data_IF_865697578615
#
_entry.id   IF_865697578615
#
_cell.length_a   1.000
_cell.length_b   1.000
_cell.length_c   1.000
_cell.angle_alpha   90.00
_cell.angle_beta   90.00
_cell.angle_gamma   90.00
#
_symmetry.space_group_name_H-M   'P 1'
#
loop_
_entity.id
_entity.type
_entity.pdbx_description
1 polymer ?
#
# COMPACT_ATOMS: atom_id res chain seq x y z
N UNK A 1 -23.64 -35.86 -10.53
CA UNK A 1 -23.05 -35.33 -9.38
C UNK A 1 -21.79 -33.99 -10.34
N UNK A 2 -22.36 -33.53 -11.36
CA UNK A 2 -20.88 -32.73 -12.22
C UNK A 2 -21.88 -31.73 -12.82
N UNK A 3 -21.15 -30.41 -13.19
CA UNK A 3 -20.96 -28.80 -13.38
C UNK A 3 -20.76 -27.82 -13.00
N UNK A 4 -21.04 -28.19 -11.20
CA UNK A 4 -20.80 -26.90 -10.38
C UNK A 4 -19.43 -26.04 -10.42
N UNK A 5 -18.34 -27.12 -10.65
CA UNK A 5 -16.97 -26.72 -10.85
C UNK A 5 -17.14 -26.01 -12.18
N UNK A 6 -17.57 -26.52 -13.23
CA UNK A 6 -17.36 -26.29 -14.40
C UNK A 6 -18.19 -24.97 -14.36
N UNK A 7 -19.05 -24.44 -13.76
CA UNK A 7 -19.74 -23.26 -13.91
C UNK A 7 -19.04 -22.35 -13.32
N UNK A 8 -18.20 -22.44 -11.93
CA UNK A 8 -18.00 -21.63 -11.21
C UNK A 8 -16.79 -20.86 -12.32
N UNK A 9 -16.08 -21.93 -12.53
CA UNK A 9 -14.69 -21.63 -13.59
C UNK A 9 -15.01 -20.83 -14.84
N UNK A 10 -16.40 -21.31 -15.61
CA UNK A 10 -16.55 -20.21 -16.62
C UNK A 10 -17.22 -18.91 -16.21
N UNK A 11 -17.49 -18.75 -14.89
CA UNK A 11 -17.62 -17.75 -14.68
C UNK A 11 -16.27 -16.82 -14.19
N UNK A 12 -16.02 -17.08 -13.55
CA UNK A 12 -14.14 -17.25 -13.47
C UNK A 12 -13.54 -16.59 -14.50
N UNK A 13 -13.44 -17.14 -15.59
CA UNK A 13 -12.84 -16.50 -16.91
C UNK A 13 -13.50 -15.87 -17.38
N UNK A 14 -14.94 -15.55 -17.21
CA UNK A 14 -15.68 -14.20 -18.08
C UNK A 14 -15.35 -13.05 -17.44
N UNK A 15 -15.08 -13.00 -16.05
CA UNK A 15 -15.48 -12.21 -14.90
C UNK A 15 -13.92 -12.04 -14.54
N UNK A 16 -12.99 -12.92 -15.21
CA UNK A 16 -11.03 -12.69 -15.23
C UNK A 16 -10.79 -12.47 -13.52
N UNK A 17 -11.17 -13.54 -13.12
CA UNK A 17 -11.60 -13.23 -11.47
C UNK A 17 -9.57 -13.80 -11.07
N UNK A 18 -9.15 -13.33 -10.66
CA UNK A 18 -7.69 -14.11 -10.15
C UNK A 18 -7.83 -15.36 -9.14
N UNK A 19 -7.35 -16.47 -9.73
CA UNK A 19 -6.83 -17.74 -8.87
C UNK A 19 -7.28 -17.72 -7.93
N UNK A 20 -6.05 -16.87 -6.71
CA UNK A 20 -5.90 -16.68 -5.70
C UNK A 20 -7.41 -16.45 -4.35
N UNK A 21 -8.15 -16.01 -5.21
CA UNK A 21 -9.80 -15.50 -5.39
C UNK A 21 -10.31 -16.65 -4.58
N UNK A 22 -10.37 -18.27 -5.13
CA UNK A 22 -10.65 -19.34 -5.03
C UNK A 22 -10.35 -20.19 -3.95
N UNK A 23 -8.82 -19.75 -3.10
CA UNK A 23 -8.50 -20.36 -2.20
C UNK A 23 -8.64 -19.53 -0.54
N UNK A 24 -9.40 -18.26 -1.09
CA UNK A 24 -9.91 -17.92 0.78
C UNK A 24 -11.11 -18.76 1.10
N UNK A 25 -10.99 -18.29 2.39
CA UNK A 25 -12.02 -19.15 3.51
C UNK A 25 -13.63 -18.72 3.18
N UNK A 26 -13.78 -16.95 2.57
CA UNK A 26 -14.80 -16.55 2.13
C UNK A 26 -15.54 -17.52 1.04
N UNK A 27 -14.73 -17.68 0.14
CA UNK A 27 -15.28 -18.71 -1.17
C UNK A 27 -15.84 -19.88 -0.34
N UNK A 28 -14.98 -20.71 0.08
CA UNK A 28 -15.59 -21.53 0.61
C UNK A 28 -17.07 -21.58 1.44
N UNK A 29 -17.18 -20.97 2.81
CA UNK A 29 -18.24 -20.64 3.14
C UNK A 29 -19.44 -19.81 2.30
N UNK A 30 -18.95 -19.26 1.03
CA UNK A 30 -20.37 -18.74 0.20
C UNK A 30 -20.79 -20.47 -0.57
N UNK A 31 -19.86 -21.01 -1.09
CA UNK A 31 -20.40 -22.51 -1.38
C UNK A 31 -21.20 -23.67 -0.15
N UNK A 32 -20.67 -23.39 0.52
CA UNK A 32 -21.56 -24.43 2.23
C UNK A 32 -22.91 -23.32 2.10
N UNK A 33 -22.58 -22.02 2.35
CA UNK A 33 -24.11 -21.40 2.10
C UNK A 33 -25.02 -21.76 0.82
N UNK A 34 -24.50 -21.52 -0.25
CA UNK A 34 -25.41 -21.62 -1.64
C UNK A 34 -26.02 -23.18 -1.18
N UNK A 35 -25.40 -24.15 -1.06
CA UNK A 35 -25.53 -25.82 -0.45
C UNK A 35 -26.32 -26.32 0.26
N UNK A 36 -26.45 -25.09 1.38
CA UNK A 36 -27.17 -25.26 2.62
C UNK A 36 -28.74 -24.53 1.82
N UNK A 37 -28.70 -23.68 1.66
CA UNK A 37 -29.83 -22.82 0.54
C UNK A 37 -30.88 -24.04 -0.29
N UNK A 38 -29.81 -24.34 -0.89
CA UNK A 38 -30.50 -25.30 -1.82
C UNK A 38 -30.98 -24.82 -3.65
N UNK A 39 -31.64 -25.35 -3.82
CA UNK A 39 -32.05 -24.90 -5.44
C UNK A 39 -32.59 -23.75 -5.69
N UNK A 40 -32.16 -22.86 -6.30
CA UNK A 40 -32.72 -21.38 -6.85
C UNK A 40 -32.07 -20.30 -5.72
N UNK A 41 -31.30 -20.54 -5.36
CA UNK A 41 -30.68 -18.99 -4.39
C UNK A 41 -30.43 -18.32 -5.29
N UNK A 42 -30.97 -17.14 -4.98
CA UNK A 42 -30.64 -15.82 -6.13
C UNK A 42 -29.69 -14.94 -5.58
N UNK A 43 -29.12 -14.19 -7.15
CA UNK A 43 -27.77 -13.62 -6.49
C UNK A 43 -28.32 -12.34 -5.87
N UNK A 44 -27.36 -11.99 -5.01
CA UNK A 44 -27.79 -10.50 -4.67
C UNK A 44 -27.64 -9.56 -5.99
N UNK A 45 -28.62 -8.53 -5.08
CA UNK A 45 -29.11 -7.30 -6.67
C UNK A 45 -27.65 -6.62 -6.25
N UNK A 46 -27.79 -5.78 -7.43
CA UNK A 46 -26.70 -4.57 -7.09
C UNK A 46 -26.85 -3.36 -5.61
N UNK A 47 -28.27 -3.14 -5.62
CA UNK A 47 -28.49 -2.39 -4.28
C UNK A 47 -27.86 -3.16 -3.19
N UNK A 48 -28.05 -4.53 -3.56
CA UNK A 48 -27.66 -5.20 -1.65
C UNK A 48 -26.45 -5.39 -1.71
N UNK A 49 -25.55 -5.71 -3.13
CA UNK A 49 -24.06 -5.39 -2.76
C UNK A 49 -23.31 -4.52 -2.31
N UNK A 50 -24.24 -3.13 -3.22
CA UNK A 50 -23.47 -1.98 -2.65
C UNK A 50 -23.76 -0.99 -2.09
N UNK A 51 -25.25 -1.19 -1.04
CA UNK A 51 -25.90 -0.35 -0.39
C UNK A 51 -25.48 -1.71 1.12
N UNK A 52 -26.47 -2.15 0.95
CA UNK A 52 -27.33 -2.97 1.96
C UNK A 52 -26.17 -4.20 2.65
N UNK A 53 -25.79 -5.29 1.91
CA UNK A 53 -24.59 -5.59 2.90
C UNK A 53 -23.06 -5.25 3.01
N UNK A 54 -22.76 -4.22 1.76
CA UNK A 54 -21.66 -3.44 2.47
C UNK A 54 -21.73 -2.56 3.39
N UNK A 55 -22.41 -1.76 3.86
CA UNK A 55 -22.89 -1.86 5.72
C UNK A 55 -22.60 -2.16 6.45
N UNK A 56 -23.30 -3.65 6.11
CA UNK A 56 -23.51 -4.90 7.29
C UNK A 56 -21.84 -5.25 7.58
N UNK A 57 -21.14 -5.33 6.50
CA UNK A 57 -19.70 -5.93 6.32
C UNK A 57 -18.57 -4.55 7.00
N UNK A 58 -19.06 -3.34 6.66
CA UNK A 58 -18.33 -1.61 7.17
C UNK A 58 -18.54 -2.52 8.76
N UNK A 59 -20.09 -2.45 9.32
CA UNK A 59 -19.98 -2.77 10.62
C UNK A 59 -19.45 -3.64 11.18
N UNK A 60 -19.34 -4.95 10.63
CA UNK A 60 -18.99 -5.89 10.99
C UNK A 60 -17.36 -5.85 11.36
N UNK A 61 -16.55 -4.92 10.18
CA UNK A 61 -15.35 -4.69 9.95
C UNK A 61 -14.84 -3.74 11.77
N UNK A 62 -15.48 -2.80 11.99
CA UNK A 62 -15.80 -2.16 12.51
C UNK A 62 -15.65 -2.75 14.62
N UNK A 63 -16.74 -3.54 14.40
CA UNK A 63 -16.47 -4.59 15.78
C UNK A 63 -15.54 -5.14 15.86
N UNK A 64 -15.17 -6.21 14.82
CA UNK A 64 -14.00 -6.55 14.83
C UNK A 64 -12.67 -5.67 15.08
N UNK A 65 -12.55 -4.25 15.20
CA UNK A 65 -11.59 -3.56 15.50
C UNK A 65 -11.60 -2.89 16.46
N UNK A 66 -12.72 -3.52 17.42
CA UNK A 66 -13.19 -2.98 19.23
C UNK A 66 -12.19 -3.21 19.89
N UNK A 67 -11.00 -4.15 19.64
CA UNK A 67 -10.20 -5.09 20.69
C UNK A 67 -9.25 -4.45 20.68
N UNK A 68 -8.52 -3.46 19.23
CA UNK A 68 -8.24 -2.80 18.87
C UNK A 68 -7.84 -1.44 19.14
N UNK A 69 -9.03 -0.99 19.80
CA UNK A 69 -9.32 0.64 19.90
C UNK A 69 -8.91 0.63 21.61
N UNK A 70 -9.41 -0.71 22.26
CA UNK A 70 -9.35 -0.18 23.65
C UNK A 70 -7.73 -0.94 24.02
N UNK A 71 -7.00 -1.88 23.28
CA UNK A 71 -5.73 -1.55 23.49
C UNK A 71 -4.50 -0.42 23.15
N UNK A 72 -5.08 0.76 22.26
CA UNK A 72 -5.53 2.21 22.02
C UNK A 72 -5.00 2.67 23.16
N UNK A 73 -5.69 2.81 24.60
CA UNK A 73 -5.96 3.48 25.59
C UNK A 73 -5.11 2.91 26.93
N UNK A 74 -4.29 1.44 26.78
CA UNK A 74 -3.06 0.74 27.71
C UNK A 74 -2.30 1.37 27.12
N UNK A 75 -1.74 1.10 26.09
CA UNK A 75 -0.27 1.30 25.93
C UNK A 75 -0.26 2.28 24.96
N UNK A 76 -1.48 3.21 24.09
CA UNK A 76 -1.03 3.80 23.00
C UNK A 76 -0.98 3.60 21.70
N UNK A 77 -0.59 4.18 20.19
CA UNK A 77 -1.00 3.90 19.05
C UNK A 77 -0.03 4.66 18.52
N UNK A 78 0.34 4.28 17.08
CA UNK A 78 1.03 5.48 16.20
C UNK A 78 0.35 5.55 15.24
N UNK A 79 -0.20 6.66 14.72
CA UNK A 79 -1.03 7.05 13.25
C UNK A 79 -0.12 7.07 11.95
N UNK A 80 -0.31 6.32 11.20
CA UNK A 80 0.40 6.69 10.16
C UNK A 80 0.40 6.87 8.98
N UNK A 81 0.75 8.00 8.15
CA UNK A 81 0.32 8.90 6.73
C UNK A 81 0.73 8.60 5.65
N UNK A 82 0.30 8.08 4.86
CA UNK A 82 1.02 7.80 3.23
C UNK A 82 0.32 8.45 2.22
N UNK A 83 0.78 9.58 1.74
CA UNK A 83 0.47 10.20 0.66
C UNK A 83 0.98 9.46 -0.87
N UNK A 84 0.44 9.62 -2.15
CA UNK A 84 1.03 9.46 -2.80
C UNK A 84 0.19 9.85 -4.04
N UNK A 85 0.46 10.54 -5.45
CA UNK A 85 0.00 11.12 -6.48
C UNK A 85 0.00 9.91 -7.41
N UNK A 86 -0.92 9.40 -8.34
CA UNK A 86 -0.63 9.06 -9.46
C UNK A 86 -0.45 9.69 -11.04
N UNK A 87 -0.45 9.03 -12.01
CA UNK A 87 0.29 9.84 -13.40
C UNK A 87 -0.72 10.66 -13.54
N UNK A 88 -2.25 10.55 -13.41
CA UNK A 88 -3.08 11.43 -13.61
C UNK A 88 -3.66 12.36 -12.86
N UNK A 89 -2.46 13.16 -11.76
CA UNK A 89 -2.27 14.01 -10.61
C UNK A 89 -3.58 13.53 -9.82
N UNK A 90 -3.89 12.67 -9.64
CA UNK A 90 -4.87 11.99 -8.16
C UNK A 90 -4.37 11.83 -7.21
N UNK A 91 -3.77 12.95 -6.01
CA UNK A 91 -3.47 12.23 -4.95
C UNK A 91 -4.87 11.50 -3.62
N UNK A 92 -4.07 10.64 -3.37
CA UNK A 92 -4.78 9.65 -2.48
C UNK A 92 -3.71 9.64 -1.01
N UNK A 93 -4.30 10.27 0.15
CA UNK A 93 -3.90 9.85 1.39
C UNK A 93 -4.68 8.84 2.07
N UNK A 94 -3.74 7.93 2.68
CA UNK A 94 -3.97 7.11 3.57
C UNK A 94 -3.70 7.18 4.52
N UNK A 95 -4.58 6.74 6.24
CA UNK A 95 -4.55 6.73 7.73
C UNK A 95 -4.60 5.34 7.74
N UNK A 96 -3.32 4.95 8.73
CA UNK A 96 -3.30 3.77 9.67
C UNK A 96 -3.32 4.12 10.61
N UNK A 97 -3.18 3.15 11.57
CA UNK A 97 -2.82 3.23 12.77
C UNK A 97 -2.34 1.84 13.58
N UNK A 98 -1.34 2.03 14.22
CA UNK A 98 -0.07 0.99 14.52
C UNK A 98 -0.23 0.62 15.55
N UNK A 99 -0.30 -0.30 16.44
CA UNK A 99 0.07 -0.89 18.05
C UNK A 99 0.31 -1.89 17.86
N UNK A 100 -0.04 -2.31 19.14
CA UNK A 100 1.11 -3.76 19.57
C UNK A 100 0.30 -4.77 19.00
N UNK A 101 -1.44 -4.82 18.87
CA UNK A 101 -1.74 -5.66 18.04
C UNK A 101 -1.75 -5.87 16.76
N UNK A 102 -1.33 -4.68 15.78
CA UNK A 102 -0.78 -4.86 14.84
C UNK A 102 -1.68 -3.69 13.92
N UNK A 103 -1.84 -3.27 13.01
CA UNK A 103 -1.76 -1.97 11.86
C UNK A 103 -3.73 -2.33 11.17
N UNK A 104 -3.99 -1.41 11.84
CA UNK A 104 -5.14 -0.83 11.19
C UNK A 104 -5.79 -0.23 10.37
N UNK A 105 -6.34 0.15 9.20
CA UNK A 105 -6.64 1.00 7.95
C UNK A 105 -7.64 1.65 8.27
N UNK A 106 -8.04 2.99 8.86
CA UNK A 106 -8.72 3.96 9.23
C UNK A 106 -9.46 4.76 8.25
N UNK A 107 -9.17 5.03 7.44
CA UNK A 107 -9.57 5.93 5.99
C UNK A 107 -8.24 6.20 5.05
N UNK A 108 -9.14 6.14 3.77
CA UNK A 108 -8.10 6.48 2.59
C UNK A 108 -9.21 7.99 2.27
N UNK A 109 -8.66 9.06 1.64
CA UNK A 109 -9.26 10.32 1.16
C UNK A 109 -8.43 10.30 0.09
N UNK A 110 -9.18 10.70 -1.03
CA UNK A 110 -8.59 11.12 -2.39
C UNK A 110 -8.90 12.80 -2.42
N UNK A 111 -7.51 13.53 -2.44
CA UNK A 111 -7.84 14.98 -2.43
C UNK A 111 -7.23 15.76 -3.72
N UNK A 112 -7.63 16.18 -4.67
CA UNK A 112 -7.71 17.06 -5.83
C UNK A 112 -6.49 17.84 -6.06
N UNK A 113 -6.21 18.65 -6.59
CA UNK A 113 -4.80 19.79 -6.66
C UNK A 113 -4.26 20.32 -5.48
N UNK A 114 -5.40 20.57 -4.59
CA UNK A 114 -5.45 21.71 -3.41
C UNK A 114 -4.33 20.48 -2.10
N UNK A 115 -4.44 19.33 -2.63
CA UNK A 115 -4.23 18.03 -1.38
C UNK A 115 -3.28 18.14 -0.47
N UNK A 116 -1.91 18.60 -0.99
CA UNK A 116 -0.77 18.35 -0.85
C UNK A 116 -0.62 19.75 0.18
N UNK A 117 -0.97 20.68 0.51
CA UNK A 117 -0.74 21.99 1.25
C UNK A 117 -0.52 21.18 2.87
N UNK A 118 0.18 21.95 3.53
CA UNK A 118 0.57 21.21 4.89
C UNK A 118 -0.86 21.30 5.58
N UNK A 119 -1.66 22.15 5.60
CA UNK A 119 -2.88 22.61 6.23
C UNK A 119 -3.79 21.50 6.09
N UNK A 120 -4.23 21.36 5.04
CA UNK A 120 -4.71 19.97 4.24
C UNK A 120 -4.39 18.72 5.37
N UNK A 121 -3.57 18.31 5.28
CA UNK A 121 -2.65 16.90 6.13
C UNK A 121 -2.48 17.28 7.17
N UNK A 122 -2.61 18.47 7.76
CA UNK A 122 -2.77 18.61 9.37
C UNK A 122 -4.15 18.31 9.67
N UNK A 123 -4.96 19.06 8.90
CA UNK A 123 -6.54 18.51 9.14
C UNK A 123 -6.80 17.35 9.08
N UNK A 124 -6.55 16.65 8.37
CA UNK A 124 -6.66 14.91 8.15
C UNK A 124 -6.34 14.08 8.99
N UNK A 125 -4.81 14.85 9.56
CA UNK A 125 -4.59 14.23 10.61
C UNK A 125 -5.10 14.49 11.88
N UNK A 126 -5.40 15.56 12.48
CA UNK A 126 -5.93 16.15 13.35
C UNK A 126 -7.47 15.50 13.49
N UNK A 127 -8.13 15.32 12.61
CA UNK A 127 -9.29 14.90 12.25
C UNK A 127 -9.23 12.79 12.97
N UNK A 128 -8.48 12.21 12.57
CA UNK A 128 -7.72 11.12 13.04
C UNK A 128 -7.45 11.44 14.68
N UNK A 129 -6.44 12.14 15.17
CA UNK A 129 -6.17 12.24 16.54
C UNK A 129 -7.25 11.99 16.80
N UNK A 130 -8.64 13.24 16.86
CA UNK A 130 -9.51 13.25 17.50
C UNK A 130 -10.63 11.68 17.80
N UNK A 131 -10.53 10.95 16.38
CA UNK A 131 -11.41 9.12 16.33
C UNK A 131 -10.98 8.27 17.31
N UNK A 132 -9.38 8.79 17.17
CA UNK A 132 -8.78 7.91 18.11
C UNK A 132 -8.43 7.83 19.37
N UNK A 133 -8.92 9.36 19.78
CA UNK A 133 -8.91 9.69 21.30
C UNK A 133 -7.42 10.53 21.61
N UNK A 134 -7.12 11.84 21.47
CA UNK A 134 -5.86 12.58 21.70
C UNK A 134 -5.20 11.24 22.62
N UNK A 135 -5.43 11.06 23.87
CA UNK A 135 -4.50 10.60 24.45
C UNK A 135 -4.03 9.30 24.51
N UNK A 136 -4.26 8.32 23.67
CA UNK A 136 -4.12 7.60 22.96
C UNK A 136 -3.01 7.61 21.66
N UNK A 137 -2.59 8.48 21.47
CA UNK A 137 -1.89 8.54 20.27
C UNK A 137 -0.65 8.80 21.29
N UNK A 138 0.65 8.42 20.49
CA UNK A 138 1.90 8.72 20.78
C UNK A 138 2.56 9.69 20.03
N UNK A 139 2.44 8.86 18.71
CA UNK A 139 2.84 9.54 17.41
C UNK A 139 2.34 9.54 16.24
N UNK A 140 3.19 10.23 15.12
CA UNK A 140 2.73 10.03 13.83
C UNK A 140 3.59 9.98 13.09
N UNK A 141 3.86 9.13 12.18
CA UNK A 141 4.98 8.73 11.14
C UNK A 141 4.01 8.75 9.92
N UNK A 142 5.27 9.63 8.88
CA UNK A 142 4.91 10.62 7.72
C UNK A 142 5.91 10.23 7.25
N UNK A 143 6.03 10.60 6.04
CA UNK A 143 7.23 10.70 4.72
C UNK A 143 7.96 11.92 5.35
N UNK A 144 9.09 12.40 4.43
CA UNK A 144 10.01 14.15 4.80
C UNK A 144 9.35 14.87 3.79
N UNK A 145 8.87 14.39 3.11
CA UNK A 145 8.02 15.37 1.97
C UNK A 145 8.02 17.01 2.80
N UNK A 146 8.02 18.19 2.04
CA UNK A 146 8.28 19.61 2.62
C UNK A 146 6.68 19.71 3.57
N UNK A 147 5.91 19.39 2.62
CA UNK A 147 4.67 19.82 3.25
C UNK A 147 4.71 18.64 4.43
N UNK A 148 4.67 17.20 4.47
CA UNK A 148 4.93 17.10 5.83
C UNK A 148 5.99 17.55 7.38
N UNK A 149 6.48 17.87 6.96
CA UNK A 149 7.54 18.93 7.42
C UNK A 149 6.75 19.71 8.09
N UNK A 150 5.83 20.69 7.25
CA UNK A 150 5.06 21.93 7.69
C UNK A 150 3.99 21.78 8.44
N UNK A 151 3.58 20.59 8.09
CA UNK A 151 2.19 19.60 8.73
C UNK A 151 2.73 19.28 10.40
N UNK A 152 3.92 18.52 10.43
CA UNK A 152 4.20 17.88 11.46
C UNK A 152 4.74 19.96 12.41
N UNK A 153 5.24 20.92 12.16
CA UNK A 153 5.46 21.97 13.00
C UNK A 153 3.99 22.59 13.57
N UNK A 154 3.10 22.64 12.53
CA UNK A 154 1.92 22.79 13.15
C UNK A 154 1.24 22.06 13.61
N UNK A 155 1.17 20.87 13.89
CA UNK A 155 1.32 19.80 14.64
C UNK A 155 1.91 20.28 16.53
N UNK A 156 3.07 20.04 15.86
CA UNK A 156 3.58 20.40 17.36
C UNK A 156 3.53 21.62 17.80
N UNK A 157 2.79 22.88 17.34
CA UNK A 157 2.53 23.88 18.53
C UNK A 157 1.28 23.27 18.81
N UNK A 158 0.12 22.71 18.47
CA UNK A 158 -0.97 22.28 18.69
C UNK A 158 -1.22 21.45 19.69
N UNK A 159 -0.12 20.23 19.91
CA UNK A 159 -0.08 19.15 20.57
C UNK A 159 0.98 18.74 20.67
N UNK A 160 2.01 19.63 21.56
CA UNK A 160 3.47 19.19 22.07
C UNK A 160 3.38 17.70 22.68
N UNK A 161 2.57 16.93 23.02
CA UNK A 161 2.44 15.85 23.80
C UNK A 161 2.82 14.34 22.61
N UNK A 162 2.52 14.94 21.37
CA UNK A 162 2.31 14.25 20.59
C UNK A 162 3.57 14.01 19.50
N UNK A 163 4.31 13.34 19.21
CA UNK A 163 5.81 12.98 18.74
C UNK A 163 5.37 13.23 17.11
N UNK A 164 6.61 13.74 16.03
CA UNK A 164 6.46 13.60 14.52
C UNK A 164 7.46 12.45 14.23
N UNK A 165 7.49 11.70 13.81
CA UNK A 165 8.44 10.57 13.15
C UNK A 165 8.59 10.47 12.07
N UNK A 166 9.62 10.84 11.14
CA UNK A 166 10.14 10.77 9.73
C UNK A 166 10.36 9.00 9.62
N UNK A 167 9.71 8.89 8.50
CA UNK A 167 9.19 7.18 7.81
C UNK A 167 10.63 6.74 7.60
N UNK A 168 11.43 5.50 8.70
CA UNK A 168 11.94 5.36 8.47
C UNK A 168 13.23 5.19 7.16
N UNK A 169 11.53 3.61 6.28
CA UNK A 169 11.97 3.29 4.82
C UNK A 169 12.74 5.05 4.13
N UNK A 170 11.54 5.65 3.88
CA UNK A 170 11.69 7.17 3.34
C UNK A 170 13.17 7.89 3.88
N UNK A 171 13.76 7.75 4.92
CA UNK A 171 15.26 8.20 5.32
C UNK A 171 15.74 7.33 4.81
N UNK A 172 15.85 5.92 5.23
CA UNK A 172 17.25 4.92 4.06
C UNK A 172 16.92 5.34 2.65
N UNK A 173 16.06 5.56 1.86
CA UNK A 173 15.93 6.20 0.74
C UNK A 173 16.84 7.47 0.63
N UNK A 174 16.65 8.57 1.10
CA UNK A 174 17.22 9.55 0.91
C UNK A 174 18.73 9.60 1.06
N UNK A 175 19.00 8.82 2.14
CA UNK A 175 20.63 7.85 2.30
C UNK A 175 21.49 7.86 1.44
N UNK A 176 20.39 6.46 0.67
CA UNK A 176 21.02 5.68 -0.33
C UNK A 176 21.18 6.51 -1.54
N UNK A 177 19.94 7.82 -2.03
CA UNK A 177 19.86 8.78 -2.85
C UNK A 177 21.01 9.76 -2.63
N UNK A 178 21.67 10.03 -1.23
CA UNK A 178 22.68 10.95 -1.25
C UNK A 178 24.04 10.33 -1.68
N UNK A 179 24.10 9.28 -1.37
CA UNK A 179 25.01 8.01 -1.42
C UNK A 179 25.38 7.91 -3.00
N UNK A 180 24.05 7.61 -3.84
CA UNK A 180 24.15 7.43 -5.51
C UNK A 180 24.68 8.59 -5.63
N UNK A 181 24.13 9.74 -5.24
CA UNK A 181 24.76 11.27 -5.94
C UNK A 181 26.30 11.57 -5.58
N UNK A 182 26.83 10.86 -5.16
CA UNK A 182 28.64 11.08 -5.25
C UNK A 182 28.94 10.79 -6.17
N UNK A 183 30.32 11.82 -6.30
CA UNK A 183 30.73 11.25 -8.34
C UNK A 183 31.79 9.90 -8.17
N UNK A 184 31.84 8.90 -7.40
CA UNK A 184 31.96 8.17 -7.72
C UNK A 184 31.19 7.39 -7.91
N UNK A 185 29.64 7.14 -7.60
CA UNK A 185 28.65 5.83 -7.94
C UNK A 185 27.48 6.46 -9.02
N UNK A 186 27.98 8.27 -9.09
CA UNK A 186 26.30 8.28 -9.85
C UNK A 186 26.88 8.50 -11.32
N UNK A 187 28.26 7.98 -11.81
CA UNK A 187 28.31 8.11 -13.23
C UNK A 187 28.09 6.19 -13.44
N UNK A 188 28.30 5.51 -12.60
CA UNK A 188 27.99 3.89 -12.70
C UNK A 188 26.56 3.93 -12.38
N UNK A 189 25.45 4.40 -11.53
CA UNK A 189 24.41 4.16 -11.40
C UNK A 189 23.60 4.78 -13.21
N UNK A 190 24.29 6.03 -13.10
CA UNK A 190 23.44 6.75 -14.59
C UNK A 190 24.13 5.52 -16.01
N UNK A 191 25.34 4.97 -15.72
CA UNK A 191 24.85 3.87 -17.20
C UNK A 191 24.17 2.89 -16.89
N UNK A 192 24.01 2.18 -15.49
CA UNK A 192 23.59 1.20 -14.78
C UNK A 192 21.76 1.46 -15.30
N UNK A 193 20.99 2.47 -14.90
CA UNK A 193 19.88 3.02 -15.61
C UNK A 193 19.53 2.88 -17.06
N UNK A 194 20.66 3.64 -17.96
CA UNK A 194 20.68 3.90 -19.57
C UNK A 194 20.63 2.52 -19.84
N UNK A 195 21.43 1.05 -19.32
CA UNK A 195 21.54 -0.21 -19.94
C UNK A 195 19.91 -0.74 -19.60
N UNK A 196 19.54 -0.56 -18.21
CA UNK A 196 18.01 -1.12 -17.79
C UNK A 196 17.23 -0.99 -18.69
N UNK A 197 17.04 0.55 -19.03
CA UNK A 197 15.81 1.53 -20.22
C UNK A 197 16.42 0.97 -21.60
N UNK A 198 17.26 0.75 -21.96
CA UNK A 198 17.83 -0.02 -23.41
C UNK A 198 17.25 -1.56 -23.07
N UNK A 199 17.53 -2.40 -22.50
CA UNK A 199 17.21 -3.83 -22.19
C UNK A 199 15.29 -4.05 -22.56
N UNK A 200 14.67 -3.17 -21.47
CA UNK A 200 13.36 -2.84 -21.43
C UNK A 200 12.77 -2.22 -22.56
N UNK A 201 13.50 -1.42 -23.07
CA UNK A 201 12.90 -0.92 -24.48
C UNK A 201 12.88 -1.48 -25.49
N UNK A 202 13.81 -2.20 -25.60
CA UNK A 202 13.52 -3.37 -26.64
C UNK A 202 12.86 -4.92 -26.62
N UNK A 203 12.42 -5.79 -27.27
CA UNK A 203 11.54 -7.09 -27.41
C UNK A 203 12.84 -7.57 -27.19
N UNK A 204 13.17 -7.83 -27.99
CA UNK A 204 14.54 -8.93 -28.55
C UNK A 204 15.62 -8.87 -27.54
N UNK A 205 15.92 -7.81 -26.99
CA UNK A 205 17.12 -7.82 -25.99
C UNK A 205 16.61 -8.34 -24.71
N UNK A 206 15.33 -7.85 -23.89
CA UNK A 206 14.43 -7.90 -23.24
C UNK A 206 14.35 -9.75 -22.84
N UNK A 207 14.05 -10.30 -24.23
CA UNK A 207 13.62 -11.98 -24.21
C UNK A 207 15.35 -12.47 -23.96
N UNK A 208 16.30 -11.97 -24.46
CA UNK A 208 17.53 -12.48 -24.95
C UNK A 208 18.23 -12.24 -23.06
N UNK A 209 17.92 -10.79 -21.96
CA UNK A 209 18.32 -10.78 -20.95
C UNK A 209 17.35 -12.20 -20.12
N UNK A 210 16.08 -12.24 -19.75
CA UNK A 210 15.47 -13.62 -19.73
C UNK A 210 15.78 -14.68 -20.22
N UNK A 211 16.27 -14.97 -21.11
CA UNK A 211 16.57 -16.14 -20.97
C UNK A 211 17.87 -16.29 -20.59
N UNK A 212 18.78 -16.14 -20.66
CA UNK A 212 20.38 -15.63 -19.76
C UNK A 212 19.86 -15.99 -17.95
N UNK A 213 19.12 -15.04 -17.69
CA UNK A 213 18.64 -14.84 -16.20
C UNK A 213 17.82 -15.91 -15.90
N UNK A 214 17.18 -17.22 -16.15
CA UNK A 214 16.43 -17.72 -16.01
C UNK A 214 14.91 -17.28 -15.47
N UNK A 215 14.91 -16.11 -16.11
CA UNK A 215 13.40 -15.67 -16.98
C UNK A 215 13.10 -14.19 -15.47
N UNK A 216 14.14 -14.07 -14.80
CA UNK A 216 14.28 -13.22 -13.45
C UNK A 216 14.28 -11.37 -14.26
N UNK A 217 13.60 -11.24 -13.67
CA UNK A 217 14.19 -9.80 -14.56
C UNK A 217 14.35 -8.73 -13.07
N UNK A 218 14.80 -7.25 -13.82
CA UNK A 218 15.87 -6.59 -13.41
C UNK A 218 14.61 -5.47 -12.22
N UNK A 219 14.94 -5.55 -11.27
CA UNK A 219 14.17 -4.92 -10.48
C UNK A 219 13.89 -2.87 -10.84
N UNK A 220 12.77 -2.91 -11.50
CA UNK A 220 12.85 -1.60 -12.54
C UNK A 220 12.82 -0.37 -11.54
N UNK A 221 13.55 0.26 -11.79
CA UNK A 221 12.88 1.82 -11.24
C UNK A 221 11.63 2.55 -11.23
N UNK A 222 10.79 1.58 -10.66
CA UNK A 222 9.68 2.22 -10.75
C UNK A 222 9.08 3.48 -9.94
N UNK A 223 8.08 4.04 -10.39
CA UNK A 223 7.69 5.46 -9.67
C UNK A 223 7.33 5.15 -8.59
N UNK A 224 7.57 4.20 -7.88
CA UNK A 224 6.48 3.45 -6.51
C UNK A 224 7.86 3.56 -5.67
N UNK A 225 8.15 4.50 -5.25
CA UNK A 225 9.31 4.54 -3.65
C UNK A 225 10.39 3.09 -3.77
N UNK A 226 11.34 3.68 -3.15
CA UNK A 226 12.54 2.99 -2.39
C UNK A 226 13.72 2.36 -2.82
N UNK A 227 14.70 2.73 -3.17
CA UNK A 227 16.16 2.60 -3.48
C UNK A 227 16.10 1.73 -5.01
N UNK A 228 15.38 2.15 -6.00
CA UNK A 228 15.43 1.53 -7.23
C UNK A 228 17.01 1.37 -7.93
N UNK A 229 17.40 2.58 -7.58
CA UNK A 229 18.83 2.30 -8.21
C UNK A 229 20.08 1.48 -7.55
N UNK A 230 19.77 1.05 -6.26
CA UNK A 230 20.83 0.32 -5.72
C UNK A 230 20.27 -0.89 -5.67
N UNK A 231 19.06 -1.51 -5.77
CA UNK A 231 18.52 -2.66 -6.06
C UNK A 231 18.60 -3.16 -7.70
N UNK A 232 18.67 -2.72 -8.55
CA UNK A 232 19.40 -2.81 -10.12
C UNK A 232 20.76 -3.06 -9.84
N UNK A 233 21.70 -2.48 -9.16
CA UNK A 233 22.94 -2.94 -9.04
C UNK A 233 23.17 -4.58 -8.79
N UNK A 234 22.13 -4.76 -7.65
CA UNK A 234 22.24 -6.31 -6.93
C UNK A 234 21.55 -7.30 -7.84
N UNK A 235 20.75 -6.87 -8.67
CA UNK A 235 19.89 -7.94 -9.59
C UNK A 235 21.10 -8.31 -11.19
N UNK A 236 21.94 -7.75 -11.07
CA UNK A 236 23.32 -8.03 -12.17
C UNK A 236 23.80 -9.17 -11.69
N UNK A 237 23.87 -10.36 -11.95
CA UNK A 237 24.79 -11.50 -11.54
C UNK A 237 26.57 -11.30 -11.98
N UNK A 238 27.36 -10.06 -11.18
CA UNK A 238 28.28 -10.38 -10.84
C UNK A 238 29.31 -11.98 -10.80
N UNK A 239 29.23 -12.29 -11.73
CA UNK A 239 30.35 -13.54 -11.78
C UNK A 239 31.89 -12.88 -11.93
N UNK A 240 32.39 -12.46 -10.91
CA UNK A 240 33.40 -12.36 -10.83
C UNK A 240 34.94 -13.18 -11.94
N UNK A 241 35.09 -12.43 -12.63
CA UNK A 241 36.49 -13.49 -13.41
C UNK A 241 37.13 -13.86 -12.34
N UNK A 242 37.21 -15.57 -12.59
CA UNK A 242 39.08 -16.17 -11.94
C UNK A 242 39.97 -15.37 -12.90
#
# INVERSE_FOLDING_TARGET
MIHVKEYICRWAYECAIPFPAFEKDSFKIMLEAVGQFGRGAPPPTRYEMGETYLKKQVERTINLLTPYKDEYKSNGCSIMTDAWSDRKKRSIMNLCVNSKMGTVFLSSKESLDEAHTSEHIHEYVESCIKEVGPENVVQIVADNASNNMRAAKLLKEKRPTIFWTSCATHTLNLMLEGIGGLPRYKKILNHAKTLTMFIYAHHKTLAMMRHFTKKRDIVRPGVTRFAPHFLLCKVWPIKRPN
#
